data_IF_274273902682
#
_entry.id   IF_274273902682
#
_cell.length_a   1.000
_cell.length_b   1.000
_cell.length_c   1.000
_cell.angle_alpha   90.00
_cell.angle_beta   90.00
_cell.angle_gamma   90.00
#
_symmetry.space_group_name_H-M   'P 1'
#
loop_
_entity.id
_entity.type
_entity.pdbx_description
1 polymer ?
#
# COMPACT_ATOMS: atom_id res chain seq x y z
N UNK A 1 -8.16 -1.39 -14.59
CA UNK A 1 -6.74 -1.73 -14.88
C UNK A 1 -6.17 -2.49 -13.94
N UNK A 2 -5.39 -2.57 -14.13
CA UNK A 2 -3.48 -2.91 -13.27
C UNK A 2 -2.15 -2.73 -13.51
N UNK A 3 -2.20 -2.05 -12.54
CA UNK A 3 -0.60 -1.20 -12.62
C UNK A 3 0.24 -2.24 -11.88
N UNK A 4 1.66 -2.38 -12.49
CA UNK A 4 2.15 -3.40 -11.82
C UNK A 4 3.79 -3.35 -12.12
N UNK A 5 4.82 -3.24 -10.84
CA UNK A 5 6.08 -2.73 -11.02
C UNK A 5 6.88 -3.57 -10.12
N UNK A 6 8.06 -4.07 -10.58
CA UNK A 6 9.49 -4.46 -9.42
C UNK A 6 9.99 -3.29 -8.58
N UNK A 7 10.05 -3.40 -7.54
CA UNK A 7 10.02 -3.04 -6.26
C UNK A 7 11.29 -3.90 -5.61
N UNK A 8 12.45 -2.91 -5.33
CA UNK A 8 12.81 -3.02 -4.06
C UNK A 8 12.72 -2.07 -3.20
N UNK A 9 12.37 -2.82 -1.49
CA UNK A 9 11.95 -1.61 -0.70
C UNK A 9 13.05 -1.06 0.12
N UNK A 10 13.04 0.08 1.14
CA UNK A 10 13.86 0.58 1.45
C UNK A 10 14.21 -0.05 2.54
N UNK A 11 15.68 -0.22 3.18
CA UNK A 11 15.93 -1.31 4.58
C UNK A 11 15.88 -0.83 5.80
N UNK A 12 16.13 0.68 5.60
CA UNK A 12 16.31 1.56 7.14
C UNK A 12 15.24 1.85 8.03
N UNK A 13 15.29 1.45 9.38
CA UNK A 13 14.13 1.90 9.87
C UNK A 13 13.49 3.19 9.91
N UNK A 14 12.68 3.32 10.20
CA UNK A 14 11.97 4.83 9.92
C UNK A 14 11.50 5.26 8.31
N UNK A 15 12.27 4.29 6.73
CA UNK A 15 12.04 4.88 6.04
C UNK A 15 10.55 3.85 5.45
N UNK A 16 9.95 4.86 4.90
CA UNK A 16 8.77 4.47 4.06
C UNK A 16 8.85 4.08 2.71
N UNK A 17 8.68 2.97 1.88
CA UNK A 17 8.66 3.45 0.41
C UNK A 17 7.17 2.59 0.08
N UNK A 18 6.61 3.63 -1.01
CA UNK A 18 5.42 3.59 -1.20
C UNK A 18 4.90 3.46 -3.02
N UNK A 19 4.04 3.16 -2.84
CA UNK A 19 2.99 2.72 -4.52
C UNK A 19 2.06 2.84 -4.09
N UNK A 20 1.84 4.37 -4.42
CA UNK A 20 -0.20 4.86 -4.49
C UNK A 20 -0.58 4.71 -5.77
N UNK A 21 -2.19 4.81 -5.67
CA UNK A 21 -2.63 5.20 -6.29
C UNK A 21 -3.61 6.43 -5.87
N UNK A 22 -4.37 7.64 -6.33
CA UNK A 22 -4.54 8.73 -5.37
C UNK A 22 -5.62 9.50 -6.57
N UNK A 23 -6.80 9.99 -6.01
CA UNK A 23 -7.66 10.72 -6.42
C UNK A 23 -7.20 12.17 -6.10
N UNK A 24 -7.93 13.23 -7.10
CA UNK A 24 -7.49 14.39 -7.02
C UNK A 24 -8.13 15.35 -5.58
N UNK A 25 -9.52 15.14 -5.36
CA UNK A 25 -10.17 15.04 -4.66
C UNK A 25 -11.67 15.37 -4.61
N UNK A 26 -12.28 14.52 -3.36
CA UNK A 26 -11.75 13.99 -1.95
C UNK A 26 -10.52 12.40 -2.64
N UNK A 27 -9.82 12.49 -1.99
CA UNK A 27 -8.85 11.58 -1.86
C UNK A 27 -8.37 10.02 -2.12
N UNK A 28 -9.68 9.58 -2.69
CA UNK A 28 -9.50 8.06 -2.95
C UNK A 28 -8.23 7.52 -2.94
N UNK A 29 -7.73 6.56 -1.96
CA UNK A 29 -6.44 6.01 -2.15
C UNK A 29 -6.77 4.52 -2.02
N UNK A 30 -5.24 4.47 -2.78
CA UNK A 30 -4.89 2.64 -2.52
C UNK A 30 -3.42 2.29 -2.23
N UNK A 31 -3.15 1.53 -1.14
CA UNK A 31 -1.75 1.63 -1.07
C UNK A 31 -1.01 0.67 -0.90
N UNK A 32 0.40 0.57 -1.54
CA UNK A 32 0.84 -0.65 -0.88
C UNK A 32 2.86 0.24 -0.07
N UNK A 33 2.57 -0.15 0.97
CA UNK A 33 3.49 0.53 2.03
C UNK A 33 4.70 -0.63 2.18
N UNK A 34 5.78 -0.23 2.29
CA UNK A 34 7.01 -0.52 3.10
C UNK A 34 7.30 -0.31 4.26
N UNK A 35 7.84 -0.64 4.96
CA UNK A 35 8.68 -0.10 5.93
C UNK A 35 9.77 -0.62 6.26
N UNK A 36 10.95 -0.05 6.43
CA UNK A 36 12.01 -0.39 6.48
C UNK A 36 12.57 -1.41 7.90
N UNK A 37 11.89 -0.36 8.36
CA UNK A 37 12.13 -2.03 10.04
C UNK A 37 11.43 -3.28 10.07
N UNK A 38 10.87 -3.44 8.59
CA UNK A 38 9.84 -4.72 8.49
C UNK A 38 10.33 -5.37 7.44
N UNK A 39 11.71 -5.86 7.07
CA UNK A 39 12.22 -6.21 5.62
C UNK A 39 11.12 -7.61 5.04
N UNK A 40 10.48 -8.27 5.69
CA UNK A 40 9.53 -9.46 5.49
C UNK A 40 7.79 -9.15 4.84
N UNK A 41 7.43 -7.88 5.09
CA UNK A 41 6.15 -7.67 5.09
C UNK A 41 5.79 -6.33 4.30
N UNK A 42 5.06 -6.41 2.83
CA UNK A 42 4.47 -5.80 2.49
C UNK A 42 2.73 -4.81 3.04
N UNK A 43 2.39 -3.90 3.52
CA UNK A 43 1.46 -2.97 3.75
C UNK A 43 0.19 -2.74 2.34
N UNK A 44 -0.51 -3.08 2.60
CA UNK A 44 -2.00 -2.59 1.54
C UNK A 44 -3.30 -1.53 2.78
N UNK A 45 -3.11 -0.32 2.15
CA UNK A 45 -4.38 0.34 2.86
C UNK A 45 -5.30 0.86 1.71
N UNK A 46 -6.22 1.15 2.37
CA UNK A 46 -7.19 2.28 1.20
C UNK A 46 -8.16 2.84 2.13
N UNK A 47 -8.17 4.63 1.61
CA UNK A 47 -8.81 5.65 1.54
C UNK A 47 -10.09 5.84 0.93
N UNK A 48 -11.32 6.25 1.38
CA UNK A 48 -12.08 6.69 0.81
C UNK A 48 -12.39 8.47 1.08
N UNK A 49 -12.96 8.75 0.21
CA UNK A 49 -12.97 10.66 0.36
C UNK A 49 -11.76 11.08 1.24
N UNK A 50 -10.37 10.52 1.09
CA UNK A 50 -9.36 11.09 2.14
C UNK A 50 -9.52 10.03 3.80
N UNK A 51 -10.21 9.28 4.05
CA UNK A 51 -10.81 8.89 5.19
C UNK A 51 -11.14 7.59 5.30
N UNK A 52 -10.03 6.91 6.65
CA UNK A 52 -10.07 5.69 7.15
C UNK A 52 -11.24 5.05 6.62
N UNK A 53 -11.65 4.03 6.61
CA UNK A 53 -12.64 2.99 6.72
C UNK A 53 -13.28 2.54 7.63
N UNK A 54 -14.75 2.73 8.45
CA UNK A 54 -15.09 2.18 9.52
C UNK A 54 -14.93 0.47 9.15
N UNK A 55 -14.37 0.04 10.49
CA UNK A 55 -14.65 -1.55 10.13
C UNK A 55 -13.41 -2.24 9.60
N UNK A 56 -12.54 -1.39 8.80
CA UNK A 56 -11.19 -1.53 7.84
C UNK A 56 -9.78 -0.59 7.97
N UNK A 57 -9.66 0.12 9.53
CA UNK A 57 -8.70 1.11 9.39
C UNK A 57 -7.47 0.59 9.40
N UNK A 58 -7.38 -0.59 9.53
CA UNK A 58 -5.95 -1.03 10.14
C UNK A 58 -5.66 -1.85 8.61
N UNK A 59 -4.45 -1.49 8.31
CA UNK A 59 -3.45 -2.17 7.15
C UNK A 59 -3.68 -3.56 7.12
N UNK A 60 -3.65 -4.28 5.87
CA UNK A 60 -3.32 -5.84 5.73
C UNK A 60 -1.90 -6.14 5.34
N UNK A 61 -1.66 -7.03 5.78
CA UNK A 61 -0.13 -7.04 6.18
C UNK A 61 0.03 -8.19 5.56
N UNK A 62 1.39 -8.35 4.21
CA UNK A 62 1.53 -9.81 3.49
C UNK A 62 2.87 -9.64 3.45
N UNK A 63 2.80 -10.81 3.11
CA UNK A 63 4.18 -11.65 3.01
C UNK A 63 5.10 -11.12 2.02
N UNK A 64 6.39 -11.11 1.95
CA UNK A 64 6.89 -10.01 0.79
C UNK A 64 8.75 -10.40 1.22
N UNK A 65 8.80 -11.68 1.46
CA UNK A 65 10.18 -11.83 1.98
C UNK A 65 11.24 -11.91 0.81
N UNK A 66 12.68 -11.30 1.44
CA UNK A 66 13.37 -10.36 0.76
C UNK A 66 13.17 -9.19 0.13
N UNK A 67 11.86 -8.55 0.15
CA UNK A 67 11.86 -7.48 -0.21
C UNK A 67 12.73 -5.83 0.07
N UNK A 68 13.96 -6.14 0.36
CA UNK A 68 14.66 -5.19 0.95
C UNK A 68 16.11 -5.60 0.32
N UNK A 69 15.97 -7.00 0.35
CA UNK A 69 17.44 -7.48 -0.62
C UNK A 69 17.28 -7.32 -2.09
N UNK A 70 15.76 -7.34 -2.79
CA UNK A 70 16.19 -7.43 -4.10
C UNK A 70 14.30 -7.06 -4.84
N UNK A 71 14.12 -7.05 -6.52
CA UNK A 71 13.22 -6.81 -7.01
C UNK A 71 11.93 -7.95 -6.16
N UNK A 72 10.94 -7.35 -6.28
CA UNK A 72 9.58 -8.31 -5.93
C UNK A 72 8.82 -7.70 -7.02
N UNK A 73 7.74 -8.36 -7.65
CA UNK A 73 6.70 -7.72 -7.89
C UNK A 73 5.46 -7.46 -7.64
N UNK A 74 4.47 -6.26 -7.41
CA UNK A 74 3.92 -6.09 -6.69
C UNK A 74 2.56 -5.28 -7.93
N UNK A 75 1.58 -5.68 -8.08
CA UNK A 75 0.14 -5.35 -8.38
C UNK A 75 -1.00 -4.78 -7.48
N UNK A 76 -1.44 -3.80 -8.14
CA UNK A 76 -2.81 -3.11 -7.70
C UNK A 76 -3.60 -3.64 -9.49
N UNK A 77 -4.44 -4.45 -8.97
CA UNK A 77 -5.67 -4.51 -9.72
C UNK A 77 -7.05 -3.46 -8.76
N UNK A 78 -7.65 -2.74 -10.28
CA UNK A 78 -8.17 -1.73 -9.93
C UNK A 78 -9.22 -1.57 -11.00
N UNK A 79 -10.78 -2.19 -10.37
CA UNK A 79 -12.00 -2.04 -11.66
C UNK A 79 -13.37 -1.44 -10.78
N UNK A 80 -14.98 -1.22 -11.89
CA UNK A 80 -15.77 -0.67 -11.18
C UNK A 80 -16.34 -1.37 -10.04
N UNK A 81 -15.64 -3.09 -10.20
CA UNK A 81 -16.19 -4.06 -9.25
C UNK A 81 -15.80 -4.60 -7.88
N UNK A 82 -13.96 -4.21 -8.18
CA UNK A 82 -13.01 -4.80 -6.70
C UNK A 82 -11.90 -3.69 -7.28
N UNK A 83 -10.99 -4.47 -5.89
CA UNK A 83 -9.81 -3.80 -5.73
C UNK A 83 -8.96 -4.86 -5.38
N UNK A 84 -7.95 -5.39 -6.03
CA UNK A 84 -6.64 -6.36 -5.67
C UNK A 84 -5.42 -6.15 -5.42
N UNK A 85 -4.65 -6.88 -4.32
CA UNK A 85 -3.38 -6.18 -4.48
C UNK A 85 -2.52 -7.97 -4.63
N UNK A 86 -1.74 -7.26 -5.37
CA UNK A 86 -0.72 -9.13 -5.57
C UNK A 86 1.26 -8.63 -5.18
N UNK A 87 1.20 -9.73 -4.26
CA UNK A 87 2.85 -9.91 -3.94
C UNK A 87 3.37 -10.89 -5.23
N UNK A 88 4.49 -10.58 -5.55
CA UNK A 88 5.06 -12.05 -6.17
C UNK A 88 3.85 -12.62 -7.13
N UNK A 89 2.84 -11.81 -8.00
CA UNK A 89 2.09 -12.58 -8.52
C UNK A 89 0.43 -12.98 -8.17
N UNK A 90 0.93 -13.40 -6.69
CA UNK A 90 0.17 -14.20 -5.70
C UNK A 90 -1.13 -12.89 -5.07
N UNK A 91 -2.36 -13.29 -5.32
CA UNK A 91 -3.67 -12.45 -5.03
C UNK A 91 -3.79 -12.36 -3.39
N UNK A 92 -3.12 -11.20 -2.50
CA UNK A 92 -2.71 -11.27 -1.09
C UNK A 92 -3.98 -10.53 -0.59
N UNK A 93 -5.19 -9.77 -1.25
CA UNK A 93 -6.44 -9.01 -0.41
C UNK A 93 -7.24 -8.77 -2.11
N UNK A 94 -8.16 -8.88 -1.74
CA UNK A 94 -9.85 -8.35 -2.44
C UNK A 94 -10.60 -7.26 -1.59
N UNK A 95 -10.28 -5.89 -2.00
CA UNK A 95 -12.10 -5.69 -1.61
C UNK A 95 -12.94 -5.45 -2.94
N UNK A 96 -14.11 -6.00 -2.37
CA UNK A 96 -15.41 -5.95 -3.65
C UNK A 96 -15.86 -4.96 -2.98
N UNK A 97 -16.27 -4.46 -4.82
CA UNK A 97 -17.42 -3.11 -4.35
C UNK A 97 -18.72 -4.17 -4.23
N UNK A 98 -19.54 -3.41 -3.15
CA UNK A 98 -21.33 -3.60 -2.57
C UNK A 98 -21.44 -3.82 -1.44
N UNK A 99 -20.24 -3.88 -0.89
CA UNK A 99 -20.32 -4.46 0.80
C UNK A 99 -20.79 -2.68 1.59
N UNK A 100 -21.22 -3.14 2.86
CA UNK A 100 -21.89 -2.11 3.66
C UNK A 100 -20.64 -0.81 3.87
N UNK A 101 -18.72 -1.44 3.25
CA UNK A 101 -18.18 -0.29 3.33
C UNK A 101 -18.54 0.30 1.91
N UNK A 102 -17.62 1.99 1.82
CA UNK A 102 -17.09 3.00 1.24
C UNK A 102 -16.24 1.59 -0.01
N UNK A 103 -16.44 2.33 -1.52
CA UNK A 103 -15.62 2.33 -2.50
C UNK A 103 -14.57 3.31 -2.61
N UNK A 104 -13.10 3.09 -2.83
CA UNK A 104 -12.51 4.26 -3.89
C UNK A 104 -12.56 3.80 -5.30
N UNK A 105 -13.37 4.89 -5.48
CA UNK A 105 -13.77 4.88 -6.91
C UNK A 105 -12.67 6.06 -8.17
N UNK A 106 -12.14 6.53 -7.38
CA UNK A 106 -11.43 7.85 -7.50
C UNK A 106 -10.27 7.16 -8.00
N UNK A 107 -9.60 6.59 -7.31
CA UNK A 107 -7.70 6.51 -7.09
C UNK A 107 -6.90 6.57 -8.59
N UNK A 108 -6.99 7.44 -9.48
CA UNK A 108 -6.86 7.34 -10.51
C UNK A 108 -5.37 7.31 -11.19
N UNK A 109 -4.54 8.21 -10.30
CA UNK A 109 -3.00 8.92 -10.85
C UNK A 109 -1.84 7.84 -9.60
N UNK A 110 -0.95 6.75 -10.12
CA UNK A 110 0.05 6.57 -9.54
C UNK A 110 0.79 7.98 -9.00
N UNK A 111 1.58 7.32 -7.73
CA UNK A 111 2.61 7.97 -7.33
C UNK A 111 3.36 6.59 -6.28
N UNK A 112 4.64 7.13 -6.28
CA UNK A 112 5.84 6.26 -5.96
C UNK A 112 7.11 7.41 -5.28
N UNK A 113 7.44 6.84 -4.29
CA UNK A 113 8.22 7.82 -3.37
C UNK A 113 8.66 7.09 -2.48
N UNK A 114 9.76 7.59 -1.40
CA UNK A 114 10.38 7.53 -0.24
C UNK A 114 10.03 8.49 0.62
N UNK A 115 9.63 8.06 1.83
CA UNK A 115 9.36 9.19 2.83
C UNK A 115 9.52 8.80 4.66
N UNK A 116 10.15 9.87 5.02
CA UNK A 116 10.31 9.54 6.21
C UNK A 116 8.98 9.26 7.34
N UNK A 117 8.62 7.90 7.70
CA UNK A 117 7.99 7.81 8.49
C UNK A 117 8.05 8.15 10.42
N UNK A 118 9.08 8.57 10.77
CA UNK A 118 9.70 8.20 11.98
C UNK A 118 8.82 9.51 13.00
N UNK A 119 7.95 9.98 12.35
CA UNK A 119 6.96 10.57 12.91
C UNK A 119 5.73 9.66 13.59
N UNK A 120 5.91 8.61 13.30
CA UNK A 120 4.72 7.15 13.73
C UNK A 120 6.06 6.02 13.86
N UNK A 121 6.88 6.26 15.05
CA UNK A 121 8.16 5.38 15.37
C UNK A 121 7.64 3.77 15.70
N UNK A 122 6.09 4.12 15.91
CA UNK A 122 5.72 2.64 16.67
C UNK A 122 5.80 1.81 15.54
N UNK A 123 5.15 2.07 14.11
CA UNK A 123 4.83 2.36 13.24
C UNK A 123 6.04 1.65 11.72
N UNK A 124 6.83 2.79 11.72
CA UNK A 124 7.75 2.94 10.78
C UNK A 124 9.09 2.66 11.57
N UNK A 125 9.61 2.75 12.95
CA UNK A 125 10.61 2.52 13.39
C UNK A 125 10.90 4.00 13.57
N UNK A 126 12.29 3.77 14.25
CA UNK A 126 12.86 5.08 14.22
C UNK A 126 14.11 6.00 13.17
N UNK A 127 14.18 6.65 12.81
CA UNK A 127 14.95 7.35 11.76
C UNK A 127 16.79 6.49 12.45
N UNK A 128 17.26 6.55 11.55
CA UNK A 128 18.84 5.62 11.70
C UNK A 128 19.62 6.50 10.53
N UNK A 129 20.59 7.47 10.87
CA UNK A 129 20.97 8.49 9.61
C UNK A 129 22.59 7.86 9.95
#
# INVERSE_FOLDING_TARGET
>A
GRIEALIKAGPTSGVVTAFIMQGATPKDELDLEWVGMDAHRVQSMYFVDGQRVAGDELPGYHSAQGATDGFLRYAIEFTPQHVQWFVNGALVRTLPRGTSKPYPAQANTLRMGVWDGSQNSFWAGVVDW
#
